data_IF_268002872027
#
_entry.id   IF_268002872027
#
_cell.length_a   1.000
_cell.length_b   1.000
_cell.length_c   1.000
_cell.angle_alpha   90.00
_cell.angle_beta   90.00
_cell.angle_gamma   90.00
#
_symmetry.space_group_name_H-M   'P 1'
#
loop_
_entity.id
_entity.type
_entity.pdbx_description
1 polymer ?
#
# COMPACT_ATOMS: atom_id res chain seq x y z
N UNK A 1 44.39 -30.78 -53.42
CA UNK A 1 43.43 -29.24 -53.30
C UNK A 1 42.74 -29.44 -52.24
N UNK A 2 42.98 -27.80 -51.94
CA UNK A 2 43.21 -27.67 -50.40
C UNK A 2 41.59 -27.01 -50.17
N UNK A 3 40.82 -26.85 -49.80
CA UNK A 3 39.48 -26.68 -49.78
C UNK A 3 39.56 -26.00 -48.70
N UNK A 4 40.19 -24.59 -49.01
CA UNK A 4 40.00 -23.25 -47.59
C UNK A 4 38.88 -23.08 -47.38
N UNK A 5 37.95 -23.27 -46.14
CA UNK A 5 36.82 -23.09 -45.89
C UNK A 5 36.98 -21.61 -45.25
N UNK A 6 36.70 -20.66 -46.30
CA UNK A 6 36.39 -18.92 -45.75
C UNK A 6 35.41 -18.74 -45.16
N UNK A 7 35.77 -19.27 -43.02
CA UNK A 7 34.46 -18.13 -42.63
C UNK A 7 34.74 -16.73 -42.37
N UNK A 8 34.46 -16.30 -43.20
CA UNK A 8 34.46 -14.73 -43.18
C UNK A 8 32.76 -14.68 -42.90
N UNK A 9 32.64 -14.52 -41.57
CA UNK A 9 31.66 -14.15 -40.92
C UNK A 9 31.36 -12.62 -41.19
N UNK A 10 29.98 -12.93 -41.45
CA UNK A 10 29.63 -11.17 -42.03
C UNK A 10 29.22 -10.35 -40.20
N UNK A 11 30.00 -9.34 -40.55
CA UNK A 11 30.00 -8.22 -39.50
C UNK A 11 28.13 -7.73 -39.64
N UNK A 12 27.27 -8.33 -38.87
CA UNK A 12 26.37 -7.88 -39.01
C UNK A 12 26.18 -6.71 -37.78
N UNK A 13 25.38 -5.77 -39.04
CA UNK A 13 25.29 -4.26 -39.27
C UNK A 13 24.77 -3.76 -37.67
N UNK A 14 25.24 -2.93 -36.35
CA UNK A 14 25.54 -1.89 -35.32
C UNK A 14 23.68 -2.15 -35.72
N UNK A 15 22.86 -1.80 -36.22
CA UNK A 15 21.17 -1.88 -36.32
C UNK A 15 20.82 -2.79 -36.20
N UNK A 16 21.21 -3.91 -36.69
CA UNK A 16 20.69 -5.45 -36.24
C UNK A 16 20.90 -5.56 -34.87
N UNK A 17 22.33 -5.61 -34.79
CA UNK A 17 21.64 -5.57 -32.65
C UNK A 17 21.21 -4.48 -32.05
N UNK A 18 21.10 -2.90 -32.37
CA UNK A 18 19.95 -2.22 -31.77
C UNK A 18 18.85 -2.42 -32.02
N UNK A 19 18.00 -3.34 -33.04
CA UNK A 19 16.64 -3.33 -32.97
C UNK A 19 16.52 -4.86 -32.52
N UNK A 20 17.95 -6.07 -32.31
CA UNK A 20 17.47 -7.66 -31.46
C UNK A 20 17.55 -6.67 -29.82
N UNK A 21 18.16 -5.80 -29.81
CA UNK A 21 18.34 -5.60 -28.11
C UNK A 21 16.73 -4.79 -28.29
N UNK A 22 16.37 -4.02 -29.10
CA UNK A 22 14.86 -3.41 -28.35
C UNK A 22 13.79 -4.69 -28.43
N UNK A 23 14.15 -5.81 -29.60
CA UNK A 23 12.81 -6.14 -29.70
C UNK A 23 13.04 -7.18 -27.95
N UNK A 24 14.03 -7.99 -27.97
CA UNK A 24 14.01 -8.37 -27.24
C UNK A 24 13.86 -7.71 -25.36
N UNK A 25 13.82 -6.57 -25.02
CA UNK A 25 13.26 -5.64 -24.57
C UNK A 25 12.13 -5.29 -24.44
N UNK A 26 11.48 -5.29 -25.61
CA UNK A 26 9.96 -4.97 -25.63
C UNK A 26 9.16 -6.52 -24.90
N UNK A 27 9.90 -7.89 -25.60
CA UNK A 27 9.22 -8.98 -25.01
C UNK A 27 9.65 -9.45 -23.82
N UNK A 28 10.66 -8.55 -23.22
CA UNK A 28 10.77 -8.81 -21.29
C UNK A 28 9.76 -8.06 -21.12
N UNK A 29 9.58 -6.80 -21.10
CA UNK A 29 8.94 -5.92 -20.75
C UNK A 29 7.10 -6.73 -20.79
N UNK A 30 7.15 -6.88 -21.94
CA UNK A 30 5.49 -7.48 -21.97
C UNK A 30 5.11 -8.87 -21.36
N UNK A 31 6.05 -9.73 -21.14
CA UNK A 31 6.24 -11.13 -20.71
C UNK A 31 6.47 -10.85 -19.20
N UNK A 32 6.72 -9.68 -18.36
CA UNK A 32 7.37 -9.63 -16.85
C UNK A 32 6.49 -10.47 -16.05
N UNK A 33 7.48 -11.12 -15.44
CA UNK A 33 6.77 -12.30 -14.51
C UNK A 33 5.75 -11.15 -13.38
N UNK A 34 4.91 -11.98 -13.01
CA UNK A 34 4.80 -10.98 -11.30
C UNK A 34 5.51 -11.42 -10.33
N UNK A 35 6.54 -12.16 -10.34
CA UNK A 35 7.72 -12.83 -9.06
C UNK A 35 8.60 -11.81 -9.13
N UNK A 36 8.78 -11.15 -10.06
CA UNK A 36 9.80 -10.00 -10.14
C UNK A 36 9.21 -8.90 -9.34
N UNK A 37 8.01 -8.27 -9.40
CA UNK A 37 7.15 -7.12 -8.52
C UNK A 37 7.09 -8.05 -7.07
N UNK A 38 6.64 -9.05 -6.76
CA UNK A 38 6.15 -9.42 -5.25
C UNK A 38 7.63 -9.63 -4.55
N UNK A 39 8.73 -9.87 -5.31
CA UNK A 39 10.10 -9.45 -4.62
C UNK A 39 10.21 -7.90 -3.97
N UNK A 40 10.16 -7.01 -4.94
CA UNK A 40 10.16 -5.81 -4.52
C UNK A 40 9.38 -4.90 -4.01
N UNK A 41 7.95 -5.52 -3.67
CA UNK A 41 7.26 -4.93 -2.88
C UNK A 41 7.29 -5.60 -1.63
N UNK A 42 7.61 -6.85 -1.16
CA UNK A 42 8.14 -7.20 0.15
C UNK A 42 9.21 -6.28 1.04
N UNK A 43 10.19 -6.13 0.10
CA UNK A 43 11.45 -5.37 0.40
C UNK A 43 10.83 -3.78 0.52
N UNK A 44 10.01 -3.09 -0.20
CA UNK A 44 9.67 -1.54 -0.26
C UNK A 44 9.02 -1.51 1.13
N UNK A 45 7.78 -2.67 1.44
CA UNK A 45 7.03 -2.64 2.81
C UNK A 45 7.82 -2.79 3.80
N UNK A 46 9.02 -3.53 4.06
CA UNK A 46 9.59 -4.09 4.97
C UNK A 46 8.78 -5.20 5.58
N UNK A 47 8.49 -6.15 4.66
CA UNK A 47 7.57 -7.15 4.79
C UNK A 47 6.42 -7.39 5.30
N UNK A 48 6.02 -6.21 5.64
CA UNK A 48 4.45 -5.89 6.34
C UNK A 48 3.51 -6.13 4.86
N UNK A 49 3.30 -6.29 3.49
CA UNK A 49 2.48 -6.12 2.61
C UNK A 49 3.46 -7.43 1.84
N UNK A 50 2.89 -8.70 1.61
CA UNK A 50 3.92 -9.52 0.49
C UNK A 50 2.16 -10.00 -0.40
N UNK A 51 2.33 -10.65 -2.29
CA UNK A 51 1.75 -11.54 -2.95
C UNK A 51 1.94 -12.71 -2.51
N UNK A 52 0.59 -13.48 -2.17
CA UNK A 52 1.05 -14.78 -1.91
C UNK A 52 0.57 -16.07 -3.21
N UNK A 53 1.50 -16.25 -3.49
CA UNK A 53 1.14 -17.13 -4.61
C UNK A 53 0.65 -16.53 -5.76
N UNK A 54 1.38 -15.76 -6.44
CA UNK A 54 1.03 -14.64 -7.56
C UNK A 54 1.46 -15.48 -9.08
N UNK A 55 0.22 -15.63 -9.86
CA UNK A 55 0.35 -16.35 -11.05
C UNK A 55 0.19 -15.09 -12.35
N UNK A 56 0.87 -15.11 -13.43
CA UNK A 56 0.96 -14.47 -14.50
C UNK A 56 1.95 -13.63 -14.64
N UNK A 57 1.45 -12.59 -15.33
CA UNK A 57 1.96 -11.40 -15.86
C UNK A 57 1.83 -10.01 -14.86
N UNK A 58 3.28 -9.05 -14.84
CA UNK A 58 2.55 -7.82 -14.76
C UNK A 58 1.51 -7.26 -15.19
N UNK A 59 0.85 -7.37 -15.95
CA UNK A 59 -0.39 -6.90 -17.05
C UNK A 59 -1.31 -7.73 -16.63
N UNK A 60 -1.32 -8.57 -16.59
CA UNK A 60 -2.47 -9.82 -15.94
C UNK A 60 -2.44 -10.92 -15.33
N UNK A 61 -3.16 -11.02 -14.30
CA UNK A 61 -2.86 -12.27 -13.16
C UNK A 61 -3.40 -12.47 -12.31
N UNK A 62 -3.25 -13.26 -10.93
CA UNK A 62 -3.83 -13.35 -9.95
C UNK A 62 -3.23 -13.21 -8.54
N UNK A 63 -3.34 -12.88 -7.42
CA UNK A 63 -2.44 -12.83 -6.01
C UNK A 63 -3.31 -13.21 -4.96
N UNK A 64 -3.15 -13.87 -3.91
CA UNK A 64 -3.59 -13.16 -2.62
C UNK A 64 -3.15 -12.36 -1.85
N UNK A 65 -3.51 -11.01 -1.42
CA UNK A 65 -2.72 -10.11 -0.46
C UNK A 65 -2.25 -10.76 1.05
N UNK A 66 -1.44 -10.98 1.18
CA UNK A 66 -0.56 -11.39 2.08
C UNK A 66 0.07 -10.39 3.57
N UNK A 67 -0.31 -10.75 4.73
CA UNK A 67 0.13 -9.63 5.90
C UNK A 67 1.56 -10.34 6.57
N UNK A 68 2.43 -10.14 6.59
CA UNK A 68 3.66 -10.64 7.51
C UNK A 68 4.45 -9.24 8.43
N UNK A 69 5.55 -10.05 9.01
CA UNK A 69 6.61 -9.22 9.78
C UNK A 69 7.73 -9.28 9.36
N UNK A 70 8.77 -8.66 9.20
CA UNK A 70 10.04 -9.08 9.32
C UNK A 70 10.72 -9.63 10.25
N UNK A 71 11.36 -11.15 9.95
CA UNK A 71 11.92 -11.80 10.44
C UNK A 71 13.69 -11.25 10.94
N UNK A 72 12.92 -10.99 12.56
CA UNK A 72 13.85 -10.57 13.30
C UNK A 72 16.05 -11.06 13.47
N UNK A 73 15.13 -13.13 13.30
CA UNK A 73 16.56 -13.77 13.85
C UNK A 73 17.58 -13.85 12.14
N UNK A 74 16.87 -14.59 11.16
CA UNK A 74 17.16 -14.70 10.10
C UNK A 74 17.42 -13.67 8.94
N UNK A 75 16.73 -12.30 8.66
CA UNK A 75 16.53 -11.67 8.22
C UNK A 75 15.80 -11.94 6.99
N UNK A 76 14.79 -11.23 6.15
CA UNK A 76 13.77 -11.66 5.15
C UNK A 76 12.22 -11.44 5.98
N UNK A 77 11.43 -12.20 4.78
CA UNK A 77 9.99 -12.03 5.72
C UNK A 77 9.90 -13.41 6.29
N UNK A 78 8.53 -13.34 7.23
CA UNK A 78 8.34 -14.27 7.85
C UNK A 78 7.02 -14.93 7.59
N UNK A 79 6.61 -16.42 7.43
CA UNK A 79 5.42 -16.73 7.21
C UNK A 79 4.20 -15.74 7.22
N UNK A 80 3.22 -15.58 6.33
CA UNK A 80 1.65 -14.86 6.52
C UNK A 80 1.15 -15.05 7.44
N UNK A 81 1.07 -14.11 8.46
CA UNK A 81 -0.13 -13.94 9.59
C UNK A 81 -1.88 -14.24 9.30
N UNK A 82 -1.56 -13.22 8.20
CA UNK A 82 -3.17 -13.17 7.50
C UNK A 82 -2.91 -13.36 6.11
N UNK A 83 -3.86 -13.59 5.02
CA UNK A 83 -3.90 -13.50 3.75
C UNK A 83 -5.63 -13.54 3.54
N UNK A 84 -5.77 -12.69 2.31
CA UNK A 84 -6.93 -12.36 2.15
C UNK A 84 -7.51 -13.68 0.80
N UNK A 85 -8.55 -12.92 0.44
CA UNK A 85 -8.96 -14.27 -1.12
C UNK A 85 -8.22 -13.31 -1.81
N UNK A 86 -8.33 -13.93 -3.12
CA UNK A 86 -7.69 -13.66 -4.32
C UNK A 86 -8.16 -12.86 -5.50
N UNK A 87 -7.34 -12.00 -5.58
CA UNK A 87 -7.67 -10.61 -6.21
C UNK A 87 -6.73 -11.23 -7.92
N UNK A 88 -7.74 -10.58 -8.79
CA UNK A 88 -7.12 -11.02 -10.39
C UNK A 88 -7.17 -9.09 -11.03
N UNK A 89 -6.31 -9.19 -11.86
CA UNK A 89 -5.85 -7.97 -12.49
C UNK A 89 -5.75 -8.13 -14.21
N UNK A 90 -6.19 -6.97 -14.60
CA UNK A 90 -6.09 -6.83 -16.13
C UNK A 90 -5.41 -5.91 -16.02
N UNK A 91 -4.39 -5.43 -17.64
CA UNK A 91 -4.00 -4.02 -17.77
C UNK A 91 -4.01 -4.13 -18.64
N UNK A 92 -4.81 -3.14 -20.28
CA UNK A 92 -4.76 -2.42 -21.05
C UNK A 92 -4.07 -0.98 -21.30
N UNK A 93 -3.14 -1.51 -22.11
CA UNK A 93 -2.06 -0.41 -22.51
C UNK A 93 -1.95 0.17 -24.15
N UNK A 94 -3.00 1.58 -24.08
CA UNK A 94 -2.81 2.25 -24.91
C UNK A 94 -1.71 2.84 -25.80
N UNK A 95 -0.61 2.25 -26.77
CA UNK A 95 0.60 2.76 -27.24
C UNK A 95 0.24 4.19 -27.89
N UNK A 96 -0.38 4.65 -28.82
CA UNK A 96 -0.14 6.03 -29.53
C UNK A 96 -0.67 6.72 -28.07
N UNK A 97 -1.41 6.80 -27.35
CA UNK A 97 -1.50 8.03 -25.82
C UNK A 97 -0.96 7.64 -24.86
N UNK A 98 0.48 6.48 -24.55
CA UNK A 98 0.86 5.97 -23.58
C UNK A 98 0.27 5.78 -22.20
N UNK A 99 -0.61 5.04 -21.86
CA UNK A 99 -1.70 5.42 -20.75
C UNK A 99 -1.96 3.95 -20.87
N UNK A 100 -2.21 3.41 -19.60
CA UNK A 100 -1.97 1.97 -19.18
C UNK A 100 -3.47 1.82 -18.16
N UNK A 101 -4.41 1.27 -18.20
CA UNK A 101 -6.26 1.29 -17.55
C UNK A 101 -5.51 -0.37 -16.91
N UNK A 102 -5.89 -0.45 -16.36
CA UNK A 102 -5.65 -1.26 -15.16
C UNK A 102 -6.65 -1.73 -14.35
N UNK A 103 -7.50 -2.88 -14.26
CA UNK A 103 -8.93 -3.08 -14.02
C UNK A 103 -8.21 -4.39 -12.50
N UNK A 104 -9.14 -4.21 -11.47
CA UNK A 104 -8.48 -4.84 -10.52
C UNK A 104 -9.95 -5.50 -10.00
N UNK A 105 -10.12 -6.61 -9.80
CA UNK A 105 -11.03 -7.56 -9.29
C UNK A 105 -10.56 -7.95 -7.72
N UNK A 106 -11.53 -8.07 -6.86
CA UNK A 106 -11.84 -8.20 -5.57
C UNK A 106 -12.54 -8.40 -4.62
N UNK A 107 -12.85 -9.06 -3.86
CA UNK A 107 -14.29 -9.59 -3.60
C UNK A 107 -14.74 -8.81 -2.03
N UNK A 108 -13.16 -7.91 -2.12
CA UNK A 108 -13.38 -6.93 -0.62
C UNK A 108 -13.82 -5.73 -1.38
N UNK A 109 -13.94 -5.18 -2.29
CA UNK A 109 -14.08 -4.08 -3.14
C UNK A 109 -15.62 -4.47 -3.29
N UNK A 110 -15.87 -2.55 -3.39
CA UNK A 110 -17.72 -2.50 -3.74
C UNK A 110 -17.68 -2.51 -5.30
N UNK A 111 -16.67 -2.09 -5.77
CA UNK A 111 -16.81 -2.25 -7.27
C UNK A 111 -15.14 -2.68 -7.76
N UNK A 112 -14.68 -2.99 -9.14
CA UNK A 112 -13.67 -3.27 -9.63
C UNK A 112 -13.30 -1.85 -9.58
N UNK A 113 -12.14 -1.73 -8.61
CA UNK A 113 -10.79 -0.84 -8.63
C UNK A 113 -10.72 -0.49 -10.43
N UNK A 114 -10.61 0.86 -10.96
CA UNK A 114 -10.02 1.30 -12.28
C UNK A 114 -8.86 1.76 -11.46
N UNK A 115 -7.71 1.27 -12.48
CA UNK A 115 -6.31 2.06 -12.20
C UNK A 115 -5.80 3.00 -13.27
N UNK A 116 -5.47 4.27 -13.94
CA UNK A 116 -5.55 4.80 -15.17
C UNK A 116 -3.87 5.66 -14.52
N UNK A 117 -3.30 4.49 -15.20
CA UNK A 117 -1.55 5.38 -15.62
C UNK A 117 -1.11 5.80 -16.89
N UNK A 118 -0.42 6.73 -16.61
CA UNK A 118 0.39 7.36 -17.68
C UNK A 118 1.90 7.62 -17.10
N UNK A 119 2.64 8.40 -18.24
CA UNK A 119 3.69 8.89 -17.87
C UNK A 119 3.64 9.93 -17.07
N UNK A 120 3.07 10.75 -17.23
CA UNK A 120 2.62 12.22 -16.61
C UNK A 120 1.71 12.25 -15.04
N UNK A 121 0.82 11.73 -15.24
CA UNK A 121 0.05 11.14 -14.04
C UNK A 121 -0.69 9.50 -13.81
N UNK A 122 -0.61 9.17 -12.67
CA UNK A 122 -1.60 8.02 -11.93
C UNK A 122 -2.94 8.56 -11.37
N UNK A 123 -4.39 8.36 -11.94
CA UNK A 123 -5.89 7.97 -11.35
C UNK A 123 -6.04 6.82 -10.79
N UNK A 124 -6.09 6.56 -9.60
CA UNK A 124 -6.96 5.14 -9.00
C UNK A 124 -8.38 5.97 -9.13
N UNK A 125 -9.17 5.20 -9.32
CA UNK A 125 -10.93 5.69 -9.49
C UNK A 125 -10.99 6.10 -8.04
N UNK A 126 -12.31 6.86 -7.38
CA UNK A 126 -12.89 6.59 -6.17
C UNK A 126 -13.56 5.21 -6.35
N UNK A 127 -13.27 4.20 -4.47
CA UNK A 127 -13.51 3.16 -4.47
C UNK A 127 -13.88 2.77 -2.98
N UNK A 128 -14.24 2.00 -2.32
CA UNK A 128 -14.40 1.57 -1.13
C UNK A 128 -14.21 0.07 -1.01
N UNK A 129 -13.28 -0.59 0.29
CA UNK A 129 -12.85 -1.60 0.59
C UNK A 129 -13.52 -2.10 2.08
N UNK A 130 -14.01 -2.95 1.85
CA UNK A 130 -14.05 -3.95 3.73
C UNK A 130 -13.58 -5.34 3.80
N UNK A 131 -12.52 -4.64 4.85
CA UNK A 131 -11.86 -6.61 5.51
C UNK A 131 -12.02 -6.49 6.62
N UNK A 132 -11.92 -7.80 7.24
CA UNK A 132 -12.12 -7.53 8.85
C UNK A 132 -11.24 -7.29 9.40
N UNK A 133 -11.19 -6.97 10.61
CA UNK A 133 -10.14 -5.81 11.45
C UNK A 133 -8.68 -6.90 11.78
N UNK A 134 -9.09 -8.19 12.00
CA UNK A 134 -7.84 -8.85 11.80
C UNK A 134 -6.56 -8.99 10.94
N UNK A 135 -6.57 -8.93 10.00
CA UNK A 135 -5.90 -8.18 8.81
C UNK A 135 -4.60 -7.29 9.09
N UNK A 136 -5.07 -6.68 10.22
CA UNK A 136 -3.96 -5.69 11.07
C UNK A 136 -3.28 -6.47 11.75
N UNK A 137 -3.40 -7.48 11.95
CA UNK A 137 -2.85 -8.47 12.91
C UNK A 137 -1.34 -8.98 12.26
N UNK A 138 -1.44 -9.39 10.64
CA UNK A 138 -0.17 -9.41 9.70
C UNK A 138 0.34 -8.09 9.83
N UNK A 139 0.43 -6.64 10.32
CA UNK A 139 1.34 -5.86 9.76
C UNK A 139 1.98 -5.76 11.03
N UNK A 140 2.18 -6.91 12.05
CA UNK A 140 3.02 -6.82 13.26
C UNK A 140 2.90 -6.12 14.65
N UNK A 141 3.91 -5.92 15.17
CA UNK A 141 3.52 -5.21 16.62
C UNK A 141 3.21 -3.19 16.21
N UNK A 142 2.11 -2.66 17.02
CA UNK A 142 1.39 -3.42 17.97
C UNK A 142 0.33 -3.64 18.04
N UNK A 143 -0.09 -4.15 16.86
CA UNK A 143 -1.70 -4.92 15.97
C UNK A 143 -1.62 -6.17 16.15
N UNK A 144 0.18 -7.00 16.00
CA UNK A 144 0.06 -8.89 16.39
C UNK A 144 -0.08 -8.71 18.01
N UNK A 145 0.20 -7.58 18.75
CA UNK A 145 -0.09 -8.03 20.46
C UNK A 145 -1.64 -7.23 20.84
N UNK A 146 -1.59 -6.69 20.06
CA UNK A 146 -3.26 -5.77 20.31
C UNK A 146 -4.67 -7.05 19.71
N UNK A 147 -4.65 -7.94 18.94
CA UNK A 147 -5.37 -8.95 17.95
C UNK A 147 -6.20 -7.83 18.10
N UNK A 148 -6.60 -6.79 17.03
CA UNK A 148 -8.00 -6.03 16.99
C UNK A 148 -9.28 -7.15 16.02
N UNK A 149 -9.99 -7.05 16.72
CA UNK A 149 -11.21 -7.56 15.67
C UNK A 149 -12.52 -6.54 15.40
N UNK A 150 -13.24 -7.38 14.31
CA UNK A 150 -14.75 -5.71 14.44
C UNK A 150 -14.17 -5.51 12.50
N UNK A 151 -15.07 -4.16 12.22
CA UNK A 151 -14.77 -4.33 10.58
C UNK A 151 -13.71 -3.46 10.34
N UNK A 152 -13.18 -3.60 9.37
CA UNK A 152 -12.27 -2.58 8.69
C UNK A 152 -12.78 -2.19 7.56
N UNK A 153 -13.37 -0.68 6.99
CA UNK A 153 -13.27 -0.24 5.89
C UNK A 153 -12.67 0.93 5.59
N UNK A 154 -12.11 0.58 4.08
CA UNK A 154 -11.33 1.90 3.47
C UNK A 154 -12.03 2.49 1.96
N UNK A 155 -12.52 4.19 2.54
CA UNK A 155 -12.92 4.29 1.19
C UNK A 155 -11.84 5.76 0.51
N UNK A 156 -12.29 5.79 -0.81
CA UNK A 156 -11.64 7.09 -1.29
C UNK A 156 -12.62 7.65 -2.34
N UNK A 157 -11.99 9.26 -2.64
CA UNK A 157 -12.39 10.04 -3.66
C UNK A 157 -11.26 9.77 -4.41
N UNK A 158 -11.20 10.35 -6.15
CA UNK A 158 -10.79 9.48 -7.10
C UNK A 158 -9.41 9.98 -6.30
N UNK A 159 -8.25 9.34 -6.51
CA UNK A 159 -6.60 10.19 -6.15
C UNK A 159 -5.89 10.18 -7.55
N UNK A 160 -5.28 11.21 -7.67
CA UNK A 160 -4.50 11.69 -8.34
C UNK A 160 -3.31 11.94 -8.31
N UNK A 161 -2.12 11.24 -8.63
CA UNK A 161 -0.56 11.03 -8.37
C UNK A 161 0.18 11.83 -9.51
N UNK A 162 0.84 12.58 -9.18
CA UNK A 162 1.98 12.94 -9.85
C UNK A 162 2.85 11.89 -10.59
N UNK A 163 2.84 11.72 -11.73
CA UNK A 163 3.79 10.21 -12.65
C UNK A 163 5.29 10.50 -12.56
N UNK A 164 6.26 10.01 -12.90
CA UNK A 164 7.45 9.66 -13.44
C UNK A 164 7.98 10.78 -14.00
N UNK A 165 7.30 10.92 -14.87
CA UNK A 165 7.84 11.91 -15.53
C UNK A 165 6.64 13.47 -15.94
N UNK A 166 6.15 13.27 -14.43
CA UNK A 166 5.33 14.92 -14.51
C UNK A 166 6.39 16.32 -14.85
N UNK A 167 7.67 16.35 -14.00
CA UNK A 167 8.23 17.04 -14.35
C UNK A 167 8.83 17.38 -15.95
N UNK A 168 9.08 16.75 -16.45
CA UNK A 168 9.56 17.16 -17.88
C UNK A 168 8.48 17.57 -18.86
N UNK A 169 8.72 18.65 -19.48
CA UNK A 169 8.78 19.48 -20.39
C UNK A 169 7.68 19.10 -21.70
N UNK A 170 8.36 18.09 -22.36
CA UNK A 170 7.83 17.23 -23.17
C UNK A 170 7.01 16.04 -22.78
N UNK A 171 6.44 15.97 -21.53
CA UNK A 171 5.49 15.05 -20.99
C UNK A 171 4.23 15.98 -20.41
N UNK A 172 4.28 17.05 -20.58
CA UNK A 172 3.43 18.27 -19.93
C UNK A 172 3.84 18.58 -18.71
N UNK A 173 5.13 19.36 -19.11
CA UNK A 173 5.48 20.33 -17.30
C UNK A 173 4.38 21.49 -16.70
N UNK A 174 2.99 20.52 -16.77
CA UNK A 174 2.07 20.90 -15.62
C UNK A 174 1.76 20.20 -14.56
N UNK A 175 2.18 20.78 -13.42
CA UNK A 175 2.02 20.23 -12.02
C UNK A 175 1.29 19.48 -12.00
N UNK A 176 1.24 18.40 -12.03
CA UNK A 176 -0.24 17.13 -11.93
C UNK A 176 0.05 17.14 -10.57
N UNK A 177 -1.15 18.08 -9.56
CA UNK A 177 -0.99 18.32 -7.97
C UNK A 177 -1.48 16.90 -7.86
N UNK A 178 -0.81 16.37 -6.88
CA UNK A 178 -1.05 14.98 -6.11
C UNK A 178 -2.56 15.17 -5.12
N UNK A 179 -3.52 14.99 -5.52
CA UNK A 179 -5.13 15.06 -4.84
C UNK A 179 -5.88 13.70 -3.99
N UNK A 180 -6.72 13.75 -3.06
CA UNK A 180 -7.42 12.38 -2.97
C UNK A 180 -7.91 12.77 -1.39
N UNK A 181 -9.26 11.96 -1.32
CA UNK A 181 -9.40 11.98 0.07
C UNK A 181 -9.72 10.57 0.44
N UNK A 182 -9.14 9.81 1.75
CA UNK A 182 -9.02 8.71 2.05
C UNK A 182 -9.66 8.50 3.18
N UNK A 183 -10.40 7.44 3.70
CA UNK A 183 -11.49 7.75 4.78
C UNK A 183 -11.47 6.10 5.35
N UNK A 184 -10.65 5.78 6.54
CA UNK A 184 -10.50 4.66 7.36
C UNK A 184 -11.39 4.46 8.20
N UNK A 185 -12.33 3.82 8.00
CA UNK A 185 -13.48 3.39 8.98
C UNK A 185 -13.35 1.82 10.06
N UNK A 186 -13.07 2.38 11.60
CA UNK A 186 -12.84 0.99 12.22
C UNK A 186 -14.55 0.78 13.28
N UNK A 187 -15.02 -0.35 12.68
CA UNK A 187 -16.12 -0.34 13.52
C UNK A 187 -16.04 -1.65 14.65
N UNK A 188 -16.55 -1.41 15.86
CA UNK A 188 -17.12 -2.10 16.90
C UNK A 188 -15.68 -2.86 17.24
N UNK A 189 -14.50 -2.36 17.38
CA UNK A 189 -13.31 -2.64 17.47
C UNK A 189 -13.25 -3.20 18.94
N UNK A 190 -13.07 -4.95 19.03
CA UNK A 190 -12.56 -5.59 20.43
C UNK A 190 -10.83 -6.03 20.10
N UNK A 191 -10.55 -6.61 21.41
CA UNK A 191 -9.56 -7.07 21.43
C UNK A 191 -9.42 -7.84 22.60
N UNK A 192 -8.49 -9.43 22.56
CA UNK A 192 -8.62 -9.98 23.38
C UNK A 192 -7.90 -9.28 24.77
N UNK A 193 -6.63 -8.42 24.75
CA UNK A 193 -6.78 -8.80 26.49
C UNK A 193 -7.05 -7.17 26.78
N UNK A 194 -8.37 -6.55 26.54
CA UNK A 194 -9.11 -5.96 26.88
C UNK A 194 -10.57 -6.76 27.29
N UNK A 195 -11.04 -6.44 28.64
CA UNK A 195 -11.84 -6.83 29.05
C UNK A 195 -13.21 -6.35 28.51
N UNK A 196 -13.24 -5.12 27.55
CA UNK A 196 -14.31 -3.96 27.37
C UNK A 196 -14.90 -4.61 26.24
N UNK A 197 -15.94 -4.72 25.92
CA UNK A 197 -16.58 -4.84 24.03
C UNK A 197 -17.46 -4.37 24.26
N UNK A 198 -17.45 -3.36 22.95
CA UNK A 198 -16.77 -2.88 22.20
C UNK A 198 -15.60 -1.74 23.09
N UNK A 199 -14.68 -1.37 22.39
CA UNK A 199 -13.61 -0.60 23.14
C UNK A 199 -14.15 0.41 22.21
N UNK A 200 -14.87 0.05 20.81
CA UNK A 200 -14.77 1.65 20.36
C UNK A 200 -15.17 1.67 18.65
N UNK A 201 -15.50 2.98 18.09
CA UNK A 201 -15.67 2.80 16.37
C UNK A 201 -14.78 4.20 16.65
N UNK A 202 -13.71 4.19 15.55
CA UNK A 202 -12.66 4.89 14.80
C UNK A 202 -12.52 5.58 13.27
N UNK A 203 -12.45 6.53 12.78
CA UNK A 203 -12.19 7.26 11.91
C UNK A 203 -10.90 7.66 11.66
N UNK A 204 -9.97 7.20 10.44
CA UNK A 204 -8.54 8.27 10.07
C UNK A 204 -9.36 8.61 8.60
N UNK A 205 -9.43 10.12 8.64
CA UNK A 205 -9.50 11.09 7.36
C UNK A 205 -7.60 11.47 7.07
N UNK A 206 -7.34 10.94 6.04
CA UNK A 206 -6.33 11.74 5.29
C UNK A 206 -6.42 12.16 3.85
N UNK A 207 -6.11 13.13 3.91
CA UNK A 207 -5.94 14.27 2.57
C UNK A 207 -4.45 14.06 1.94
N UNK A 208 -4.60 13.88 0.44
CA UNK A 208 -3.32 13.75 -0.07
C UNK A 208 -3.37 15.31 -0.63
N UNK A 209 -1.79 15.75 -0.70
CA UNK A 209 -1.84 17.32 -1.51
C UNK A 209 -0.67 16.79 -2.09
N UNK A 210 -0.02 17.96 -2.76
CA UNK A 210 1.04 17.92 -3.74
C UNK A 210 2.09 17.31 -3.05
N UNK A 211 2.47 18.02 -2.01
CA UNK A 211 3.81 17.76 -0.70
C UNK A 211 3.93 17.30 -0.23
N UNK A 212 2.60 16.15 0.00
CA UNK A 212 2.68 15.54 1.42
C UNK A 212 1.35 15.15 1.49
N UNK A 213 0.87 14.52 3.13
CA UNK A 213 -0.17 14.30 3.38
C UNK A 213 -0.55 14.44 4.82
N UNK A 214 -1.83 14.61 4.98
CA UNK A 214 -2.17 15.11 6.47
C UNK A 214 -3.35 14.07 6.76
N UNK A 215 -3.48 13.88 8.09
CA UNK A 215 -4.41 12.44 8.87
C UNK A 215 -4.76 12.75 10.21
N UNK A 216 -6.34 12.98 10.20
CA UNK A 216 -6.73 13.00 11.67
C UNK A 216 -7.32 12.00 12.26
N UNK A 217 -6.71 11.15 13.47
CA UNK A 217 -7.58 10.22 14.44
C UNK A 217 -8.46 10.48 14.64
N UNK A 218 -10.07 10.12 14.69
CA UNK A 218 -11.23 10.62 15.90
C UNK A 218 -12.01 9.12 16.31
N UNK A 219 -12.11 9.43 17.55
CA UNK A 219 -13.24 8.53 18.30
C UNK A 219 -14.55 8.51 17.95
N UNK A 220 -15.10 7.66 16.79
CA UNK A 220 -16.55 7.97 16.56
C UNK A 220 -17.44 7.26 17.71
N UNK A 221 -17.28 6.24 18.62
CA UNK A 221 -18.13 6.01 19.37
C UNK A 221 -16.92 4.67 20.44
N UNK A 222 -17.47 4.49 21.62
CA UNK A 222 -17.40 3.91 22.86
C UNK A 222 -15.95 3.86 23.37
N UNK A 223 -15.91 3.26 24.88
CA UNK A 223 -15.27 3.95 25.96
C UNK A 223 -14.16 3.72 25.60
N UNK A 224 -12.79 3.27 24.83
CA UNK A 224 -11.80 3.67 24.84
C UNK A 224 -11.85 5.51 23.53
N UNK A 225 -11.00 5.91 24.12
CA UNK A 225 -11.28 7.36 23.25
C UNK A 225 -9.84 8.01 22.92
N UNK A 226 -9.10 7.45 21.44
CA UNK A 226 -8.58 8.07 20.70
C UNK A 226 -9.07 9.53 19.86
N UNK A 227 -7.75 10.17 20.03
CA UNK A 227 -7.71 11.84 19.26
C UNK A 227 -6.29 11.68 18.90
N UNK A 228 -5.92 12.61 17.62
CA UNK A 228 -4.69 12.79 16.91
C UNK A 228 -4.55 13.17 15.43
N UNK A 229 -3.32 13.48 15.36
CA UNK A 229 -3.40 14.32 13.86
C UNK A 229 -1.70 13.83 13.73
N UNK A 230 -1.53 13.06 12.27
CA UNK A 230 -0.62 13.19 11.57
C UNK A 230 -0.18 14.06 10.54
N UNK A 231 0.95 14.13 9.90
CA UNK A 231 1.82 14.84 9.08
C UNK A 231 3.13 13.80 7.66
N UNK A 232 2.65 13.77 6.75
CA UNK A 232 3.67 13.13 5.93
C UNK A 232 4.33 14.16 5.16
N UNK A 233 5.62 14.69 5.47
CA UNK A 233 5.87 15.66 4.17
C UNK A 233 6.87 14.85 3.15
N UNK A 234 6.78 14.95 1.63
CA UNK A 234 7.93 14.58 0.92
C UNK A 234 9.09 15.60 0.72
N UNK A 235 9.05 16.46 1.34
CA UNK A 235 10.16 18.05 1.33
C UNK A 235 11.67 17.30 1.25
N UNK A 236 12.39 17.84 0.67
CA UNK A 236 13.71 17.20 0.38
C UNK A 236 14.71 17.68 1.66
N UNK A 237 14.93 17.20 2.39
CA UNK A 237 15.38 17.57 4.10
C UNK A 237 15.11 16.72 5.16
N UNK A 238 13.67 16.86 4.86
CA UNK A 238 12.58 16.13 6.00
C UNK A 238 11.75 15.08 5.56
N UNK A 239 12.32 13.80 5.43
CA UNK A 239 11.95 12.57 4.76
C UNK A 239 11.43 11.49 6.36
N UNK A 240 10.41 12.04 6.97
CA UNK A 240 9.92 11.60 8.31
C UNK A 240 8.18 11.43 8.32
N UNK A 241 7.22 10.75 8.58
CA UNK A 241 6.27 10.46 9.08
C UNK A 241 6.15 11.20 10.58
N UNK A 242 5.17 12.42 10.83
CA UNK A 242 5.02 12.51 11.95
C UNK A 242 3.51 12.01 12.70
N UNK A 243 3.66 11.95 13.96
CA UNK A 243 2.29 11.60 14.48
C UNK A 243 2.24 12.10 16.05
N UNK A 244 0.79 12.96 16.73
CA UNK A 244 0.74 13.27 17.70
C UNK A 244 -0.71 13.26 17.91
N UNK A 245 -0.74 11.88 19.04
CA UNK A 245 -1.85 11.27 19.41
C UNK A 245 -1.91 11.57 21.12
N UNK A 246 -3.15 11.25 21.32
CA UNK A 246 -3.91 10.73 22.73
C UNK A 246 -4.54 9.98 22.60
N UNK A 247 -4.82 9.17 23.93
CA UNK A 247 -5.70 7.91 23.77
C UNK A 247 -5.40 8.60 25.78
N UNK A 248 -7.46 8.43 25.82
CA UNK A 248 -7.73 7.71 27.32
C UNK A 248 -8.95 7.21 27.22
N UNK A 249 -10.01 7.14 28.11
CA UNK A 249 -10.77 6.05 28.22
C UNK A 249 -12.17 6.99 28.81
N UNK A 250 -13.42 6.57 28.63
CA UNK A 250 -14.47 6.78 29.63
C UNK A 250 -14.44 6.78 30.87
N UNK A 251 -14.76 7.88 32.17
CA UNK A 251 -14.70 7.52 32.51
C UNK A 251 -15.52 6.26 33.65
N UNK A 252 -16.64 5.90 33.36
CA UNK A 252 -17.03 4.15 33.33
C UNK A 252 -15.94 3.18 33.12
N UNK A 253 -14.92 3.35 32.04
CA UNK A 253 -14.13 2.47 31.91
C UNK A 253 -12.83 2.68 32.01
N UNK A 254 -12.34 3.73 32.82
CA UNK A 254 -10.87 4.21 33.04
C UNK A 254 -10.18 2.58 33.96
N UNK A 255 -10.80 2.61 35.32
CA UNK A 255 -10.20 1.41 35.40
C UNK A 255 -9.56 -0.21 34.30
N UNK A 256 -11.14 -0.56 33.37
CA UNK A 256 -10.74 -1.89 32.85
C UNK A 256 -9.92 -1.26 31.75
N UNK A 257 -9.84 -0.57 31.15
CA UNK A 257 -8.47 0.56 29.87
C UNK A 257 -7.59 0.61 30.87
N UNK A 258 -6.92 0.67 32.11
CA UNK A 258 -5.82 1.30 32.07
C UNK A 258 -4.34 0.23 31.53
N UNK A 259 -4.63 -0.96 31.77
CA UNK A 259 -3.72 -1.69 31.09
C UNK A 259 -3.61 -1.77 29.71
N UNK A 260 -4.37 -1.72 28.78
CA UNK A 260 -4.39 -1.25 27.39
C UNK A 260 -3.77 -0.09 27.31
N UNK A 261 -4.41 1.54 27.69
CA UNK A 261 -3.65 2.73 27.46
C UNK A 261 -2.06 2.49 27.94
N UNK A 262 -1.72 2.08 29.20
CA UNK A 262 -0.06 1.75 29.28
C UNK A 262 0.43 1.01 28.44
N UNK A 263 0.01 0.02 27.23
CA UNK A 263 0.40 -0.30 26.35
C UNK A 263 0.30 0.76 24.98
N UNK A 264 -0.46 1.37 24.61
CA UNK A 264 -0.62 2.30 23.82
C UNK A 264 0.37 3.66 23.71
N UNK A 265 0.83 3.88 25.04
CA UNK A 265 1.34 5.20 24.96
C UNK A 265 1.99 5.64 27.07
N UNK A 266 2.58 6.31 26.50
CA UNK A 266 3.49 6.47 27.95
C UNK A 266 2.35 7.73 28.82
N UNK A 267 1.84 7.40 30.27
CA UNK A 267 1.25 8.45 30.70
C UNK A 267 1.56 9.75 31.10
N UNK A 268 0.59 10.66 30.99
CA UNK A 268 0.98 11.74 31.00
C UNK A 268 -0.32 12.69 31.34
N UNK A 269 -0.65 13.11 32.86
CA UNK A 269 -1.75 13.07 33.80
C UNK A 269 -3.01 11.98 33.33
N UNK A 270 -4.02 12.26 33.16
CA UNK A 270 -5.48 11.76 32.90
C UNK A 270 -5.45 10.82 31.24
N UNK A 271 -4.53 11.12 30.49
CA UNK A 271 -4.26 10.41 28.98
C UNK A 271 -2.88 10.36 29.05
N UNK A 272 -3.16 8.99 27.92
CA UNK A 272 -1.13 8.66 27.31
C UNK A 272 -1.19 8.82 25.97
N UNK A 273 0.34 9.56 26.28
CA UNK A 273 0.70 9.87 24.74
C UNK A 273 1.02 9.02 24.01
N UNK A 274 0.57 9.24 22.40
CA UNK A 274 0.80 8.16 21.00
C UNK A 274 1.93 9.02 20.60
N UNK A 275 2.94 8.81 20.32
CA UNK A 275 4.08 9.48 19.35
C UNK A 275 4.81 8.59 18.82
N UNK A 276 4.72 8.91 17.15
CA UNK A 276 5.39 8.18 16.17
C UNK A 276 6.35 9.17 14.98
#
# INVERSE_FOLDING_TARGET
MKLVLDFTHPKLPKLFWAALVFACLVVMVRQMPISWVSGSLASQTGCRVMLQQPIGTIWQGSAALAFSEPNATEGGCRDPMSVTERFHWSTGCKLLSMTCNTELQFAAFEQPQLISWSLSKTQIASNEIKLPANVLEGLGNPWSTLRPRGELGARWTDINLAGLMANLPAFGAGNTPSSGVIRIIISNLTSPISPVKPLGGYEIAANIADTGMNWTLSTTSGPLLLKGQGEFSNKAGSKGMQFSGEASASPESQESLIGLLSLLGKKEGDTYRLKF
#
